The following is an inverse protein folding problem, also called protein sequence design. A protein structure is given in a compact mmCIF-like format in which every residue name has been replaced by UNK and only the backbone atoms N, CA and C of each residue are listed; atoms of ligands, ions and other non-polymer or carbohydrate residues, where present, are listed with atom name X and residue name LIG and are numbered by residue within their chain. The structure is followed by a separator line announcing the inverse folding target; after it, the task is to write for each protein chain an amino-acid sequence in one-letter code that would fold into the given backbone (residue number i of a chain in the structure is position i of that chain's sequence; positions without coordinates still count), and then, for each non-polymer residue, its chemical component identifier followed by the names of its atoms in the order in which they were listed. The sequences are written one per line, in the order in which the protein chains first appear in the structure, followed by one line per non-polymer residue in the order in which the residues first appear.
data_IF_908521981662
#
_entry.id   IF_908521981662
#
_cell.length_a   1.000
_cell.length_b   1.000
_cell.length_c   1.000
_cell.angle_alpha   90.00
_cell.angle_beta   90.00
_cell.angle_gamma   90.00
#
_symmetry.space_group_name_H-M   'P 1'
#
loop_
_entity.id
_entity.type
_entity.pdbx_description
1 polymer ?
#
# COMPACT_ATOMS: atom_id res chain seq x y z
N UNK A 1 -15.01 -8.95 -4.12
CA UNK A 1 -15.22 -9.75 -5.56
C UNK A 1 -13.97 -8.82 -5.90
N UNK A 2 -14.21 -7.48 -6.12
CA UNK A 2 -13.54 -6.73 -6.99
C UNK A 2 -11.84 -6.84 -6.26
N UNK A 3 -11.72 -6.36 -5.11
CA UNK A 3 -10.01 -6.40 -4.39
C UNK A 3 -9.52 -7.33 -4.23
N UNK A 4 -10.04 -8.97 -4.72
CA UNK A 4 -9.26 -10.28 -5.05
C UNK A 4 -8.88 -9.96 -6.06
N UNK A 5 -9.59 -10.06 -7.28
CA UNK A 5 -9.54 -10.20 -8.66
C UNK A 5 -8.14 -8.73 -8.69
N UNK A 6 -8.40 -7.57 -8.10
CA UNK A 6 -7.16 -6.92 -8.24
C UNK A 6 -5.92 -6.79 -7.80
N UNK A 7 -6.14 -7.54 -6.97
CA UNK A 7 -4.63 -8.10 -5.90
C UNK A 7 -4.30 -9.49 -6.84
N UNK A 8 -5.27 -10.42 -7.10
CA UNK A 8 -4.53 -11.37 -8.05
C UNK A 8 -4.15 -10.38 -9.45
N UNK A 9 -4.39 -10.01 -10.04
CA UNK A 9 -3.73 -9.22 -11.18
C UNK A 9 -2.79 -7.91 -10.99
N UNK A 10 -2.50 -7.74 -9.76
CA UNK A 10 -1.53 -6.53 -9.38
C UNK A 10 -0.37 -8.27 -9.05
N UNK A 11 -0.50 -8.94 -8.38
CA UNK A 11 0.39 -9.93 -8.39
C UNK A 11 0.83 -10.49 -9.31
N UNK A 12 -0.02 -10.52 -10.25
CA UNK A 12 0.50 -10.98 -11.87
C UNK A 12 2.41 -10.24 -12.48
N UNK A 13 1.65 -8.88 -12.59
CA UNK A 13 2.48 -7.87 -12.68
C UNK A 13 3.52 -7.64 -12.25
N UNK A 14 3.20 -7.40 -10.48
CA UNK A 14 4.45 -7.10 -10.07
C UNK A 14 6.29 -7.69 -10.12
N UNK A 15 6.08 -8.51 -10.31
CA UNK A 15 7.29 -9.49 -10.47
C UNK A 15 7.97 -9.06 -11.26
N UNK A 16 7.77 -8.58 -12.43
CA UNK A 16 8.24 -7.38 -13.48
C UNK A 16 7.83 -6.04 -13.05
N UNK A 17 7.92 -5.48 -11.86
CA UNK A 17 7.79 -3.96 -11.68
C UNK A 17 9.44 -3.94 -11.34
N UNK A 18 9.97 -3.26 -11.95
CA UNK A 18 11.43 -2.43 -11.25
C UNK A 18 11.11 -1.21 -11.24
N UNK A 19 12.38 -0.44 -10.49
CA UNK A 19 12.48 0.69 -10.54
C UNK A 19 12.12 1.53 -8.93
N UNK A 20 11.09 2.63 -8.90
CA UNK A 20 10.94 3.04 -7.50
C UNK A 20 9.53 2.85 -6.93
N UNK A 21 9.60 2.23 -5.69
CA UNK A 21 8.32 2.60 -5.04
C UNK A 21 8.30 3.35 -4.02
N UNK A 22 7.73 4.25 -4.48
CA UNK A 22 7.24 5.85 -3.45
C UNK A 22 6.12 5.43 -2.14
N UNK A 23 6.19 5.61 -1.00
CA UNK A 23 5.72 5.35 -0.04
C UNK A 23 5.07 7.04 0.75
N UNK A 24 3.81 6.91 0.88
CA UNK A 24 3.05 8.16 1.02
C UNK A 24 2.33 7.88 1.72
N UNK A 25 1.83 9.18 2.50
CA UNK A 25 0.72 9.47 3.95
C UNK A 25 -0.55 10.01 3.20
N UNK A 26 -1.55 9.56 3.26
CA UNK A 26 -3.01 10.05 2.26
C UNK A 26 -4.09 9.80 3.79
N UNK A 27 -4.70 11.25 3.44
CA UNK A 27 -5.86 11.12 4.33
C UNK A 27 -7.47 11.36 3.46
N UNK A 28 -7.86 10.23 3.45
CA UNK A 28 -9.36 10.50 2.16
C UNK A 28 -10.04 11.40 2.73
N UNK A 29 -10.26 12.34 1.99
CA UNK A 29 -11.05 13.54 1.96
C UNK A 29 -12.79 12.42 1.79
N UNK A 30 -13.19 12.32 3.31
CA UNK A 30 -14.75 12.00 2.65
C UNK A 30 -15.40 10.95 3.48
N UNK A 31 -13.85 10.35 4.38
CA UNK A 31 -13.91 9.08 4.55
C UNK A 31 -14.47 9.07 6.40
N UNK A 32 -14.64 10.46 7.00
CA UNK A 32 -15.09 10.59 8.12
C UNK A 32 -16.78 10.35 8.30
N UNK A 33 -16.95 9.04 8.95
CA UNK A 33 -18.63 8.66 9.21
C UNK A 33 -18.73 8.83 10.26
N UNK A 34 -19.34 9.62 10.92
CA UNK A 34 -20.08 9.98 12.37
C UNK A 34 -19.02 9.77 13.33
N UNK A 35 -18.82 8.46 14.57
CA UNK A 35 -17.94 8.54 15.16
C UNK A 35 -16.55 7.71 14.55
N UNK A 36 -16.63 7.42 13.08
CA UNK A 36 -15.32 6.95 13.01
C UNK A 36 -14.27 8.39 12.53
N UNK A 37 -13.59 8.49 12.99
CA UNK A 37 -12.35 9.51 12.49
C UNK A 37 -11.99 9.74 10.79
N UNK A 38 -11.49 10.62 10.32
CA UNK A 38 -10.92 10.49 8.86
C UNK A 38 -9.58 9.28 8.81
N UNK A 39 -10.07 8.13 7.73
CA UNK A 39 -9.00 7.89 7.76
C UNK A 39 -8.17 8.26 6.73
N UNK A 40 -6.76 8.16 8.01
CA UNK A 40 -5.51 8.07 7.36
C UNK A 40 -5.27 6.54 7.31
N UNK A 41 -3.61 7.03 5.94
CA UNK A 41 -3.04 5.55 5.26
C UNK A 41 -1.98 5.72 4.74
N UNK A 42 -1.07 4.86 4.91
CA UNK A 42 -0.11 4.91 3.83
C UNK A 42 -0.30 3.98 2.47
N UNK A 43 0.51 4.37 1.18
CA UNK A 43 0.09 3.59 0.61
C UNK A 43 1.30 3.47 -0.38
N UNK A 44 1.59 2.01 -0.82
CA UNK A 44 2.91 1.83 -1.68
C UNK A 44 3.08 1.98 -2.95
N UNK A 45 3.24 2.75 -3.84
CA UNK A 45 3.19 3.03 -5.64
C UNK A 45 4.21 2.68 -6.37
N UNK A 46 4.30 1.76 -6.93
CA UNK A 46 4.85 1.47 -8.50
C UNK A 46 4.66 2.41 -9.12
N UNK A 47 5.92 3.42 -9.23
CA UNK A 47 5.86 4.68 -10.20
C UNK A 47 5.52 4.45 -11.50
N UNK A 48 6.66 3.43 -11.82
CA UNK A 48 6.53 3.04 -13.37
C UNK A 48 5.74 2.27 -14.00
N UNK A 49 4.88 1.29 -13.17
CA UNK A 49 3.77 0.68 -13.18
C UNK A 49 2.59 1.65 -13.53
N UNK A 50 2.43 2.26 -12.65
CA UNK A 50 1.18 3.44 -12.45
C UNK A 50 0.23 2.74 -11.14
N UNK A 51 0.52 1.70 -10.48
CA UNK A 51 -0.08 0.61 -9.54
C UNK A 51 0.15 0.99 -8.45
N UNK A 52 -0.88 1.32 -7.36
CA UNK A 52 -0.51 0.47 -6.14
C UNK A 52 -0.40 -0.54 -5.60
N UNK A 53 0.47 -1.12 -4.69
CA UNK A 53 1.20 -2.29 -4.54
C UNK A 53 0.70 -2.63 -3.16
N UNK A 54 0.43 -1.49 -2.18
CA UNK A 54 -0.49 -1.87 -1.18
C UNK A 54 -0.65 -0.13 -0.47
N UNK A 55 -1.70 -0.94 0.59
CA UNK A 55 -2.26 0.22 1.26
C UNK A 55 -2.08 0.19 2.80
N UNK A 56 -2.00 0.72 4.09
CA UNK A 56 -1.72 0.33 5.36
C UNK A 56 -2.32 1.35 6.26
N UNK A 57 -3.42 1.34 6.76
CA UNK A 57 -4.73 2.84 7.81
C UNK A 57 -3.50 2.54 8.84
N UNK A 58 -3.67 3.93 9.15
CA UNK A 58 -2.70 4.82 10.16
C UNK A 58 -3.77 5.46 11.33
N UNK A 59 -3.03 5.20 12.60
CA UNK A 59 -4.40 6.32 13.61
C UNK A 59 -3.90 7.29 13.57
N UNK A 60 -3.82 8.07 12.44
CA UNK A 60 -3.49 9.36 12.04
C UNK A 60 -1.76 9.76 12.51
N UNK A 61 -2.18 11.39 12.19
CA UNK A 61 -0.54 12.05 12.13
C UNK A 61 0.01 11.22 13.06
N UNK A 62 1.87 11.22 12.65
CA UNK A 62 3.06 10.72 13.29
C UNK A 62 3.05 9.26 13.10
N UNK A 63 1.79 8.03 12.89
CA UNK A 63 1.90 6.89 12.93
C UNK A 63 2.10 6.54 11.55
N UNK A 64 2.37 6.94 10.77
CA UNK A 64 2.85 6.98 9.14
C UNK A 64 4.17 6.15 9.22
N UNK A 65 4.94 6.32 10.51
CA UNK A 65 6.13 5.42 10.07
C UNK A 65 6.35 3.96 10.51
N UNK A 66 4.67 3.68 11.44
CA UNK A 66 4.61 2.37 11.77
C UNK A 66 3.97 2.20 10.30
N UNK A 67 3.33 2.52 10.24
CA UNK A 67 2.32 1.86 8.63
C UNK A 67 3.53 2.10 7.24
N UNK A 68 4.45 2.82 7.39
CA UNK A 68 5.54 2.81 6.57
C UNK A 68 6.32 1.47 6.00
N UNK A 69 6.63 1.12 7.79
CA UNK A 69 7.56 0.00 7.61
C UNK A 69 6.84 -1.33 7.64
N UNK A 70 5.33 -1.11 8.39
CA UNK A 70 4.54 -2.64 8.34
C UNK A 70 4.06 -2.90 6.35
N UNK A 71 4.00 -2.03 5.44
CA UNK A 71 3.94 -1.50 3.67
C UNK A 71 5.42 -1.89 3.13
N UNK A 72 6.54 -1.77 4.07
CA UNK A 72 7.89 -2.41 3.51
C UNK A 72 8.19 -3.61 3.16
N UNK A 73 7.60 -4.19 4.80
CA UNK A 73 7.82 -5.76 5.09
C UNK A 73 6.89 -6.32 3.74
N UNK A 74 5.99 -6.27 3.58
CA UNK A 74 4.82 -6.65 2.18
C UNK A 74 5.00 -6.66 1.24
N UNK A 75 5.17 -5.45 0.92
CA UNK A 75 5.59 -5.28 -0.94
C UNK A 75 6.53 -6.05 -1.60
N UNK A 76 7.07 -6.27 -2.51
CA UNK A 76 8.22 -6.76 -3.13
C UNK A 76 9.13 -6.08 -3.22
N UNK A 77 10.61 -6.62 -2.56
CA UNK A 77 11.74 -5.91 -2.74
C UNK A 77 12.25 -6.93 -2.57
N UNK A 78 14.05 -6.58 -2.80
CA UNK A 78 15.62 -7.60 -3.16
C UNK A 78 15.19 -8.13 -1.80
N UNK A 79 14.53 -8.25 -0.75
CA UNK A 79 14.44 -8.73 0.84
C UNK A 79 13.61 -9.94 0.73
N UNK A 80 12.23 -9.65 0.15
CA UNK A 80 11.31 -10.59 -0.50
C UNK A 80 11.44 -11.69 -0.41
N UNK A 81 10.77 -12.96 -0.07
CA UNK A 81 11.22 -14.20 -0.57
C UNK A 81 9.77 -13.87 -1.72
N UNK A 82 10.01 -14.45 -3.02
CA UNK A 82 9.19 -14.59 -4.33
C UNK A 82 8.40 -15.97 -4.08
N UNK A 83 6.94 -14.65 -4.24
CA UNK A 83 6.43 -15.43 -3.69
C UNK A 83 4.90 -14.68 -2.45
N UNK A 84 5.87 -13.83 -1.61
CA UNK A 84 4.77 -12.92 -0.68
C UNK A 84 4.60 -11.87 -1.28
N UNK A 85 3.50 -11.76 -2.00
CA UNK A 85 2.46 -10.60 -3.04
C UNK A 85 1.33 -10.56 -1.70
N UNK A 86 1.05 -9.21 -1.25
CA UNK A 86 0.19 -8.46 -0.34
C UNK A 86 -1.19 -8.49 -1.67
#
# INVERSE_FOLDING_TARGET
MFQKCFRQWVGSIVGAAQGVVAFDGKTVRGSKDGPNTALHMVSAYASTLGVSLGQEGTAGKGNELAATKALFDLVPNKRTPRGMVV
#
